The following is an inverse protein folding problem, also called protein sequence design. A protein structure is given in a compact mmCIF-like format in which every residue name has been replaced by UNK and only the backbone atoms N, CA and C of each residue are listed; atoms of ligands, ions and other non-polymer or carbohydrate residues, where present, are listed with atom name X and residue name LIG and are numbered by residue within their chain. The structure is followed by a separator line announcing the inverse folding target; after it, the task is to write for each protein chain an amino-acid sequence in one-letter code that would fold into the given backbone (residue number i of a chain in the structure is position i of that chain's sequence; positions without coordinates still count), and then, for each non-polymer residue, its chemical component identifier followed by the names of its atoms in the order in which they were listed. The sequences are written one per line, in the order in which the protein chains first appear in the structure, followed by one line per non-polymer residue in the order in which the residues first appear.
data_IF_817465701440
#
_entry.id   IF_817465701440
#
_cell.length_a   1.000
_cell.length_b   1.000
_cell.length_c   1.000
_cell.angle_alpha   90.00
_cell.angle_beta   90.00
_cell.angle_gamma   90.00
#
_symmetry.space_group_name_H-M   'P 1'
#
loop_
_entity.id
_entity.type
_entity.pdbx_description
1 polymer ?
#
# COMPACT_ATOMS: atom_id res chain seq x y z
N UNK A 1 23.25 3.29 -7.25
CA UNK A 1 23.04 3.92 -5.85
C UNK A 1 22.33 5.52 -6.18
N UNK A 2 23.95 6.65 -6.30
CA UNK A 2 23.87 7.88 -6.41
C UNK A 2 22.62 8.71 -6.32
N UNK A 3 22.35 8.59 -7.89
CA UNK A 3 21.54 9.03 -8.47
C UNK A 3 20.23 9.00 -8.07
N UNK A 4 19.77 7.73 -7.07
CA UNK A 4 18.22 7.26 -6.33
C UNK A 4 18.28 8.05 -5.18
N UNK A 5 19.47 8.67 -4.19
CA UNK A 5 19.62 9.10 -3.03
C UNK A 5 19.20 10.52 -3.49
N UNK A 6 19.72 11.02 -4.55
CA UNK A 6 19.98 12.59 -4.74
C UNK A 6 18.50 12.44 -5.06
N UNK A 7 17.64 12.07 -6.21
CA UNK A 7 16.51 12.37 -6.19
C UNK A 7 15.83 12.35 -4.90
N UNK A 8 15.58 10.95 -3.86
CA UNK A 8 14.86 11.57 -3.07
C UNK A 8 15.38 12.36 -1.93
N UNK A 9 16.53 12.97 -2.33
CA UNK A 9 16.93 13.83 -1.64
C UNK A 9 16.36 15.46 -1.65
N UNK A 10 16.21 15.90 -3.53
CA UNK A 10 15.53 16.62 -4.24
C UNK A 10 13.91 16.39 -3.37
N UNK A 11 13.53 15.12 -3.48
CA UNK A 11 11.60 15.40 -3.35
C UNK A 11 11.82 15.67 -1.79
N UNK A 12 12.26 14.93 -0.99
CA UNK A 12 12.61 15.83 0.75
C UNK A 12 12.49 17.42 0.84
N UNK A 13 13.55 17.69 0.05
CA UNK A 13 13.95 19.41 0.09
C UNK A 13 12.87 20.01 -0.18
N UNK A 14 12.53 19.39 -1.57
CA UNK A 14 10.87 20.48 -1.94
C UNK A 14 9.72 20.20 -1.18
N UNK A 15 10.06 19.76 -0.18
CA UNK A 15 8.71 18.94 0.90
C UNK A 15 7.57 17.98 -0.10
N UNK A 16 7.70 17.85 -1.04
CA UNK A 16 7.08 16.70 -1.95
C UNK A 16 7.05 15.23 -1.17
N UNK A 17 7.44 15.16 -0.37
CA UNK A 17 7.11 13.95 0.31
C UNK A 17 5.69 13.69 0.91
N UNK A 18 5.18 14.51 1.40
CA UNK A 18 4.08 15.05 1.93
C UNK A 18 3.35 16.31 1.71
N UNK A 19 3.08 16.55 0.65
CA UNK A 19 2.73 17.97 0.29
C UNK A 19 1.23 18.88 0.69
N UNK A 20 0.36 17.82 0.84
CA UNK A 20 -1.05 18.02 1.27
C UNK A 20 -1.43 17.77 3.03
N UNK A 21 0.14 17.58 3.73
CA UNK A 21 0.17 17.44 5.59
C UNK A 21 0.51 19.42 5.66
N UNK A 22 -0.11 19.33 6.68
CA UNK A 22 0.06 20.61 7.75
C UNK A 22 1.48 21.06 7.74
N UNK A 23 1.93 22.30 7.44
CA UNK A 23 3.13 22.81 7.23
C UNK A 23 4.36 22.70 8.37
N UNK A 24 3.54 22.58 9.73
CA UNK A 24 3.45 22.08 10.66
C UNK A 24 4.57 20.64 11.19
N UNK A 25 4.44 19.35 10.27
CA UNK A 25 4.67 18.88 10.17
C UNK A 25 5.20 18.24 8.68
N UNK A 26 6.15 19.23 8.03
CA UNK A 26 6.83 19.08 7.39
C UNK A 26 5.91 19.48 5.54
N UNK A 27 4.71 19.62 5.27
CA UNK A 27 4.03 19.44 4.91
C UNK A 27 4.13 20.77 3.99
N UNK A 28 3.49 21.08 2.93
CA UNK A 28 3.10 22.33 2.14
C UNK A 28 1.83 22.85 2.44
N UNK A 29 0.86 22.31 3.06
CA UNK A 29 -0.72 22.64 3.44
C UNK A 29 -1.15 22.75 1.93
N UNK A 30 -0.64 22.12 0.92
CA UNK A 30 -1.44 22.07 -0.09
C UNK A 30 -2.82 21.39 -0.38
N UNK A 31 -3.69 21.69 -1.23
CA UNK A 31 -4.89 20.84 -1.49
C UNK A 31 -4.40 19.08 -1.71
N UNK A 32 -5.48 18.36 -1.23
CA UNK A 32 -4.99 16.54 -1.68
C UNK A 32 -5.09 16.53 -2.92
N UNK A 33 -5.27 17.34 -3.58
CA UNK A 33 -5.68 16.98 -5.36
C UNK A 33 -4.02 16.79 -5.65
N UNK A 34 -2.77 17.62 -5.63
CA UNK A 34 -2.03 17.97 -5.89
C UNK A 34 -0.92 16.77 -5.26
N UNK A 35 -1.30 16.11 -4.44
CA UNK A 35 -0.73 14.70 -3.68
C UNK A 35 -0.97 13.46 -4.73
N UNK A 36 -2.32 13.82 -5.14
CA UNK A 36 -2.83 12.87 -5.82
C UNK A 36 -2.25 13.04 -7.40
N UNK A 37 -2.09 13.73 -7.74
CA UNK A 37 -1.60 14.05 -9.03
C UNK A 37 0.18 13.61 -9.15
N UNK A 38 0.74 13.93 -8.25
CA UNK A 38 1.87 13.97 -7.59
C UNK A 38 2.66 12.46 -7.58
N UNK A 39 1.47 11.58 -6.72
CA UNK A 39 1.33 10.26 -6.27
C UNK A 39 1.26 9.35 -7.84
N UNK A 40 0.37 9.78 -8.90
CA UNK A 40 0.35 9.20 -10.30
C UNK A 40 1.35 9.38 -10.84
N UNK A 41 2.33 10.71 -11.25
CA UNK A 41 2.87 11.19 -11.59
C UNK A 41 4.63 10.21 -11.52
N UNK A 42 4.51 10.01 -9.92
CA UNK A 42 5.94 9.58 -9.34
C UNK A 42 5.80 7.68 -9.76
N UNK A 43 4.87 7.38 -9.62
CA UNK A 43 3.92 6.09 -9.96
C UNK A 43 4.27 5.57 -11.85
N UNK A 44 3.57 6.64 -12.44
CA UNK A 44 3.94 6.36 -14.11
C UNK A 44 5.73 6.52 -14.10
N UNK A 45 6.45 7.93 -13.58
CA UNK A 45 8.04 7.67 -13.78
C UNK A 45 8.99 6.69 -13.35
N UNK A 46 8.08 6.28 -12.59
CA UNK A 46 8.88 5.09 -11.44
C UNK A 46 9.99 5.42 -10.66
N UNK A 47 9.48 6.76 -10.13
CA UNK A 47 10.30 7.22 -9.30
C UNK A 47 10.92 6.72 -7.91
N UNK A 48 12.20 6.99 -7.26
CA UNK A 48 12.09 5.97 -6.23
C UNK A 48 11.48 7.00 -4.95
N UNK A 49 10.73 6.21 -4.59
CA UNK A 49 9.46 6.59 -4.07
C UNK A 49 9.62 7.00 -2.22
N UNK A 50 8.58 7.25 -2.64
CA UNK A 50 7.68 7.62 -0.68
C UNK A 50 7.57 6.99 -0.11
N UNK A 51 7.80 6.54 1.21
CA UNK A 51 7.46 5.65 2.15
C UNK A 51 5.62 5.46 2.11
N UNK A 52 5.56 4.61 1.25
CA UNK A 52 3.58 4.25 1.24
C UNK A 52 3.43 4.07 2.11
N UNK A 53 3.89 3.23 3.46
CA UNK A 53 2.94 3.34 4.93
C UNK A 53 3.12 4.61 5.12
N UNK A 54 4.19 5.19 5.59
CA UNK A 54 4.40 6.05 6.31
C UNK A 54 3.60 7.63 5.84
N UNK A 55 3.40 8.28 4.84
CA UNK A 55 2.91 8.86 3.80
C UNK A 55 1.46 8.80 3.93
N UNK A 56 0.93 7.64 2.95
CA UNK A 56 -0.52 7.39 2.86
C UNK A 56 -1.27 6.44 3.68
N UNK A 57 -0.91 6.18 4.68
CA UNK A 57 -1.68 4.87 5.76
C UNK A 57 -1.30 5.63 7.23
N UNK A 58 -0.39 5.42 7.93
CA UNK A 58 -0.48 5.67 9.04
C UNK A 58 0.35 6.83 9.50
N UNK A 59 0.46 8.22 8.46
CA UNK A 59 0.56 9.39 8.89
C UNK A 59 -0.83 10.02 8.38
N UNK A 60 -1.49 10.38 7.66
CA UNK A 60 -3.18 10.35 7.62
C UNK A 60 -3.69 9.77 8.77
N UNK A 61 -2.91 8.75 9.30
CA UNK A 61 -4.09 7.97 10.48
C UNK A 61 -3.53 8.79 11.96
N UNK A 62 -2.25 9.41 11.61
CA UNK A 62 -1.89 9.91 12.99
C UNK A 62 -2.33 11.72 12.99
N UNK A 63 -2.67 12.20 11.80
CA UNK A 63 -3.12 13.33 11.80
C UNK A 63 -4.81 13.12 12.35
N UNK A 64 -5.31 11.97 11.96
CA UNK A 64 -6.65 12.23 12.34
C UNK A 64 -6.83 11.94 14.02
N UNK A 65 -6.54 10.81 14.31
CA UNK A 65 -6.41 10.07 15.55
C UNK A 65 -5.30 10.41 16.89
N UNK A 66 -3.92 10.57 16.11
CA UNK A 66 -2.57 10.55 16.98
C UNK A 66 -2.74 12.16 18.14
N UNK A 67 -2.14 11.98 19.31
CA UNK A 67 -2.25 12.97 19.79
C UNK A 67 -1.14 13.77 19.60
N UNK A 68 -0.74 15.31 20.50
CA UNK A 68 -0.12 15.41 19.91
C UNK A 68 1.41 15.60 20.02
N UNK A 69 1.86 14.68 21.03
CA UNK A 69 2.96 13.95 20.76
C UNK A 69 3.76 12.64 19.84
N UNK A 70 2.45 12.20 19.74
CA UNK A 70 2.30 10.93 18.23
C UNK A 70 2.76 11.78 16.81
N UNK A 71 1.83 12.96 16.47
CA UNK A 71 2.16 14.25 15.82
C UNK A 71 3.94 14.50 15.36
N UNK A 72 4.28 15.20 16.79
CA UNK A 72 5.38 15.75 17.02
C UNK A 72 6.70 14.91 16.06
N UNK A 73 6.24 13.30 17.33
CA UNK A 73 7.40 12.46 17.02
C UNK A 73 7.65 12.22 15.41
N UNK A 74 6.32 11.39 15.17
CA UNK A 74 6.74 10.54 13.64
C UNK A 74 6.21 10.85 12.61
N UNK A 75 5.42 12.19 12.55
CA UNK A 75 5.32 12.83 10.82
C UNK A 75 6.36 13.71 10.38
N UNK A 76 7.01 14.32 11.40
CA UNK A 76 8.31 14.91 11.11
C UNK A 76 9.26 13.75 10.64
N UNK A 77 9.63 12.60 11.05
CA UNK A 77 9.88 11.65 10.69
C UNK A 77 9.90 11.41 9.15
N UNK A 78 8.33 11.08 8.61
CA UNK A 78 7.84 10.97 7.70
C UNK A 78 8.03 11.93 6.48
N UNK A 79 7.86 13.01 6.62
CA UNK A 79 8.40 13.60 5.92
C UNK A 79 9.39 14.53 5.52
N UNK A 80 10.64 14.08 6.80
CA UNK A 80 12.19 14.18 6.24
C UNK A 80 12.55 12.82 5.54
N UNK A 81 11.80 11.67 4.91
CA UNK A 81 12.48 10.85 4.59
C UNK A 81 13.15 10.21 5.42
N UNK A 82 13.57 10.15 6.76
CA UNK A 82 14.40 9.61 7.48
C UNK A 82 14.13 7.86 7.94
N UNK A 83 12.43 8.02 7.73
CA UNK A 83 12.20 6.37 8.67
C UNK A 83 11.16 5.83 7.47
N UNK A 84 10.95 4.09 7.43
CA UNK A 84 10.35 3.63 6.73
C UNK A 84 9.81 2.70 7.12
N UNK A 85 7.95 2.91 7.29
CA UNK A 85 7.54 1.98 7.89
C UNK A 85 6.89 0.72 7.22
N UNK A 86 6.52 -0.10 8.12
CA UNK A 86 5.46 -1.42 7.33
C UNK A 86 4.19 -2.08 8.10
N UNK A 87 3.40 -2.60 7.84
CA UNK A 87 2.26 -2.68 8.40
C UNK A 87 2.65 -3.78 8.73
N UNK A 88 1.61 -4.39 10.25
CA UNK A 88 1.61 -5.45 10.32
C UNK A 88 -0.29 -6.06 10.99
N UNK A 89 -1.04 -6.57 9.96
CA UNK A 89 -2.22 -6.56 10.11
C UNK A 89 -2.53 -7.83 10.13
N UNK A 90 -2.10 -8.92 8.74
CA UNK A 90 -2.19 -10.63 8.88
C UNK A 90 -1.71 -10.94 9.26
N UNK A 91 -2.00 -12.21 9.61
CA UNK A 91 -1.19 -13.43 10.97
C UNK A 91 -2.03 -14.94 9.26
N UNK A 92 -0.98 -15.84 9.75
CA UNK A 92 -0.86 -17.34 8.90
C UNK A 92 -2.20 -17.46 8.95
N UNK A 93 -3.15 -17.30 9.80
CA UNK A 93 -4.50 -17.84 9.73
C UNK A 93 -5.27 -16.41 9.93
N UNK A 94 -4.88 -15.51 9.44
CA UNK A 94 -5.48 -14.27 9.78
C UNK A 94 -5.59 -13.01 8.61
N UNK A 95 -6.13 -13.35 7.28
CA UNK A 95 -5.54 -12.03 6.39
C UNK A 95 -7.09 -11.52 6.06
N UNK A 96 -8.22 -12.27 5.14
CA UNK A 96 -9.23 -11.79 4.67
C UNK A 96 -10.44 -11.03 5.64
N UNK A 97 -10.42 -12.30 7.14
CA UNK A 97 -10.84 -12.34 8.27
C UNK A 97 -9.75 -11.87 9.48
N UNK A 98 -9.93 -9.74 9.17
CA UNK A 98 -8.72 -9.30 9.92
C UNK A 98 -9.31 -8.96 11.53
N UNK A 99 -9.94 -9.66 12.00
CA UNK A 99 -11.16 -9.65 12.84
C UNK A 99 -10.61 -10.44 13.93
N UNK A 100 -10.05 -11.42 13.50
CA UNK A 100 -9.76 -12.81 14.01
C UNK A 100 -8.20 -12.78 14.83
N UNK A 101 -7.46 -11.79 14.18
CA UNK A 101 -6.02 -11.43 14.81
C UNK A 101 -6.30 -12.26 15.67
N UNK A 102 -4.73 -13.18 16.23
CA UNK A 102 -5.08 -13.24 17.87
C UNK A 102 -3.00 -13.11 18.50
N UNK A 103 -2.26 -11.43 18.15
CA UNK A 103 -1.27 -11.02 18.34
C UNK A 103 -1.53 -10.75 19.18
N UNK A 104 -0.83 -11.29 20.32
CA UNK A 104 -1.51 -10.66 21.68
C UNK A 104 -0.43 -8.98 21.97
N UNK A 105 -1.23 -8.30 23.00
CA UNK A 105 -0.73 -7.28 23.57
C UNK A 105 -1.04 -6.89 24.62
N UNK A 106 -0.18 -7.51 26.22
CA UNK A 106 -0.17 -7.53 27.66
C UNK A 106 0.10 -6.27 27.70
N UNK A 107 -1.00 -5.58 28.14
CA UNK A 107 -0.66 -4.10 28.87
C UNK A 107 -0.21 -4.37 30.35
N UNK A 108 0.70 -3.65 30.72
CA UNK A 108 0.74 -3.44 32.10
C UNK A 108 0.69 -1.61 32.57
N UNK A 109 -0.10 -1.89 33.47
CA UNK A 109 -0.67 -0.08 33.80
C UNK A 109 0.46 0.49 34.45
N UNK A 110 0.84 -0.23 35.52
CA UNK A 110 2.07 0.35 36.51
C UNK A 110 3.49 0.77 36.26
N UNK A 111 3.50 0.35 34.95
CA UNK A 111 4.80 0.43 34.08
C UNK A 111 4.74 1.28 32.96
N UNK A 112 3.51 1.32 32.04
CA UNK A 112 3.15 1.89 31.01
C UNK A 112 3.67 1.03 29.90
N UNK A 113 3.62 -0.67 29.85
CA UNK A 113 4.31 -1.36 29.17
C UNK A 113 3.07 -2.08 28.38
N UNK A 114 3.21 -1.85 26.88
CA UNK A 114 2.58 -3.35 26.35
C UNK A 114 3.31 -4.00 25.86
N UNK A 115 3.82 -5.32 26.33
CA UNK A 115 4.26 -6.67 25.34
C UNK A 115 3.80 -7.19 24.82
N UNK A 116 4.45 -7.46 23.16
CA UNK A 116 3.81 -7.71 22.27
C UNK A 116 4.19 -9.55 21.98
N UNK A 117 3.59 -9.90 21.23
CA UNK A 117 3.76 -11.56 21.40
C UNK A 117 2.74 -12.19 20.13
N UNK A 118 3.49 -12.51 19.42
CA UNK A 118 2.82 -13.62 18.14
C UNK A 118 3.92 -13.99 16.54
N UNK A 119 2.79 -13.40 15.27
CA UNK A 119 3.26 -14.05 14.13
C UNK A 119 2.28 -12.72 13.42
N UNK A 120 3.06 -11.58 12.50
CA UNK A 120 2.68 -11.09 10.92
C UNK A 120 3.18 -11.49 10.12
N UNK A 121 2.55 -11.66 9.39
CA UNK A 121 2.59 -12.42 8.04
C UNK A 121 2.26 -11.36 6.47
N UNK A 122 3.10 -11.19 5.52
CA UNK A 122 2.73 -10.89 4.28
C UNK A 122 3.58 -9.29 4.24
N UNK A 123 3.71 -9.03 5.62
CA UNK A 123 4.64 -7.83 5.65
C UNK A 123 5.35 -7.19 5.02
N UNK A 124 4.96 -5.93 3.61
CA UNK A 124 5.45 -5.60 2.91
C UNK A 124 6.83 -4.94 3.30
N UNK A 125 8.04 -5.30 2.81
CA UNK A 125 9.26 -4.49 3.37
C UNK A 125 9.85 -4.30 4.16
N UNK A 126 9.07 -5.65 5.46
CA UNK A 126 9.21 -5.59 6.69
C UNK A 126 10.94 -5.53 6.89
N UNK A 127 11.68 -5.67 6.69
CA UNK A 127 13.04 -6.42 6.42
C UNK A 127 13.89 -4.88 5.84
N UNK A 128 13.32 -3.67 5.74
CA UNK A 128 14.20 -2.59 5.62
C UNK A 128 13.09 -1.51 6.36
N UNK A 129 12.42 -1.66 7.11
CA UNK A 129 11.11 -1.41 8.05
C UNK A 129 12.48 -0.60 9.12
N UNK A 130 11.91 0.38 9.31
CA UNK A 130 12.42 0.77 11.13
C UNK A 130 11.47 0.89 11.94
N UNK A 131 10.20 1.21 11.40
CA UNK A 131 8.80 1.11 12.27
C UNK A 131 7.65 0.49 11.23
N UNK A 132 6.89 0.22 12.70
CA UNK A 132 5.92 -0.83 12.08
C UNK A 132 4.32 -0.30 12.89
N UNK A 133 3.60 -0.04 12.22
CA UNK A 133 2.28 -0.11 12.70
C UNK A 133 1.33 -1.33 12.81
N UNK A 134 0.70 -1.97 13.73
CA UNK A 134 0.59 -3.43 14.17
C UNK A 134 -0.81 -3.61 14.47
N UNK A 135 -1.82 -4.22 14.24
CA UNK A 135 -3.01 -4.97 14.92
C UNK A 135 -2.48 -5.38 15.98
N UNK A 136 -3.15 -5.32 17.37
CA UNK A 136 -2.91 -6.39 18.23
C UNK A 136 -3.87 -6.64 19.18
N UNK A 137 -4.55 -7.53 19.62
CA UNK A 137 -5.36 -7.95 20.93
C UNK A 137 -4.71 -7.83 22.09
N UNK A 138 -5.89 -6.54 22.44
CA UNK A 138 -4.77 -6.34 23.91
C UNK A 138 -5.85 -6.18 25.44
N UNK A 139 -7.42 -6.46 24.99
CA UNK A 139 -8.04 -6.87 25.72
C UNK A 139 -8.23 -8.48 25.68
N UNK A 140 -7.66 -9.38 26.71
CA UNK A 140 -7.92 -11.01 26.26
C UNK A 140 -9.29 -11.07 26.59
N UNK A 141 -10.01 -12.52 26.05
CA UNK A 141 -10.97 -13.21 25.90
C UNK A 141 -12.30 -12.15 25.18
N UNK A 142 -11.68 -10.59 24.56
CA UNK A 142 -12.32 -10.46 23.91
C UNK A 142 -12.70 -10.49 21.94
N UNK A 143 -13.78 -10.61 22.03
CA UNK A 143 -14.45 -11.20 20.33
C UNK A 143 -14.24 -10.47 19.33
N UNK A 144 -13.70 -10.67 18.70
CA UNK A 144 -13.60 -10.26 17.02
C UNK A 144 -13.18 -8.75 16.95
N UNK A 145 -14.08 -7.61 17.06
CA UNK A 145 -13.68 -6.32 16.48
C UNK A 145 -13.40 -5.46 18.05
N UNK A 146 -13.52 -6.44 18.74
CA UNK A 146 -13.45 -5.50 20.16
C UNK A 146 -11.95 -6.22 20.80
N UNK A 147 -11.61 -4.99 21.95
CA UNK A 147 -10.28 -5.48 22.09
C UNK A 147 -9.30 -5.47 21.38
N UNK A 148 -8.92 -5.01 20.30
CA UNK A 148 -7.96 -5.05 19.65
C UNK A 148 -7.53 -3.44 19.52
N UNK A 149 -6.27 -2.79 18.96
CA UNK A 149 -5.43 -1.88 19.26
C UNK A 149 -4.48 -2.00 18.48
N UNK A 150 -4.27 -0.57 17.67
CA UNK A 150 -3.52 -0.09 16.28
C UNK A 150 -2.40 0.68 17.51
N UNK A 151 -0.83 -0.38 17.13
CA UNK A 151 0.14 0.38 18.07
C UNK A 151 1.20 0.10 17.17
N UNK A 152 2.26 1.10 17.84
CA UNK A 152 3.86 1.42 17.11
C UNK A 152 4.48 0.97 17.68
N UNK A 153 5.35 0.06 16.65
CA UNK A 153 6.54 -0.52 17.05
C UNK A 153 7.42 0.04 16.70
N UNK A 154 8.76 -0.25 17.25
CA UNK A 154 10.11 -0.03 16.50
C UNK A 154 10.40 -1.48 16.17
N UNK A 155 10.88 -1.28 14.92
CA UNK A 155 11.39 -2.61 13.99
C UNK A 155 13.11 -3.00 14.22
N UNK A 156 13.53 -2.43 15.50
CA UNK A 156 14.51 -2.95 15.41
C UNK A 156 15.03 -3.02 17.15
N UNK A 157 13.90 -3.18 17.77
CA UNK A 157 13.50 -4.44 18.99
C UNK A 157 14.27 -5.65 19.29
N UNK A 158 14.92 -5.86 20.06
CA UNK A 158 15.26 -7.08 19.91
C UNK A 158 14.68 -8.50 19.80
N UNK A 159 13.63 -8.27 20.35
CA UNK A 159 12.33 -9.29 20.13
C UNK A 159 11.50 -9.45 18.70
N UNK A 160 11.70 -8.26 18.04
CA UNK A 160 11.52 -8.62 16.53
C UNK A 160 12.64 -9.08 15.22
N UNK A 161 11.90 -10.26 14.84
CA UNK A 161 12.70 -11.05 14.38
C UNK A 161 11.86 -11.40 12.92
N UNK A 162 12.54 -10.27 11.58
CA UNK A 162 12.56 -10.54 9.81
C UNK A 162 12.53 -11.34 9.21
N UNK A 163 11.69 -12.50 8.47
CA UNK A 163 11.68 -13.42 7.80
C UNK A 163 11.54 -13.11 6.74
N UNK A 164 12.50 -13.29 5.53
CA UNK A 164 12.03 -12.82 4.05
C UNK A 164 11.20 -14.04 3.40
N UNK A 165 9.89 -13.57 2.71
CA UNK A 165 9.47 -14.42 1.74
C UNK A 165 9.70 -14.32 0.26
N UNK A 166 10.39 -15.35 0.11
CA UNK A 166 10.66 -15.21 -1.80
C UNK A 166 9.65 -15.12 -2.27
N UNK A 167 9.31 -14.56 -2.97
CA UNK A 167 7.80 -15.04 -4.23
C UNK A 167 8.12 -15.18 -5.43
N UNK A 168 7.36 -15.53 -6.64
CA UNK A 168 7.12 -15.64 -7.71
C UNK A 168 8.23 -15.38 -8.74
N UNK A 169 8.22 -13.87 -8.39
CA UNK A 169 8.50 -12.91 -9.01
C UNK A 169 10.51 -13.35 -8.99
N UNK A 170 10.76 -13.77 -8.12
CA UNK A 170 12.05 -13.71 -6.99
C UNK A 170 12.40 -12.67 -5.73
N UNK A 171 11.58 -12.22 -6.14
CA UNK A 171 11.56 -10.85 -5.05
C UNK A 171 11.59 -11.30 -3.61
N UNK A 172 11.93 -11.00 -2.34
CA UNK A 172 11.31 -10.89 -0.82
C UNK A 172 10.95 -9.75 -0.51
N UNK A 173 9.98 -8.99 -1.29
CA UNK A 173 9.26 -7.69 -0.99
C UNK A 173 8.38 -7.65 0.51
N UNK A 174 7.76 -9.63 0.76
CA UNK A 174 7.27 -9.92 1.69
C UNK A 174 7.87 -10.40 2.68
N UNK A 175 7.78 -10.17 4.06
CA UNK A 175 7.74 -11.03 5.13
C UNK A 175 7.09 -11.83 6.81
N UNK A 176 7.78 -12.83 6.91
CA UNK A 176 6.81 -13.03 8.38
C UNK A 176 7.70 -12.00 9.10
N UNK A 177 7.05 -11.70 10.68
CA UNK A 177 7.75 -10.95 11.40
C UNK A 177 7.58 -11.69 12.71
N UNK A 178 8.27 -12.43 13.34
CA UNK A 178 7.85 -13.06 14.29
C UNK A 178 7.83 -12.00 15.91
N UNK A 179 7.51 -11.92 16.88
CA UNK A 179 7.12 -10.84 17.55
C UNK A 179 7.64 -11.79 19.45
N UNK A 180 8.30 -11.62 19.68
CA UNK A 180 8.64 -11.87 21.11
C UNK A 180 9.23 -11.39 22.04
N UNK A 181 8.01 -10.66 23.20
CA UNK A 181 8.58 -10.18 24.05
C UNK A 181 8.56 -8.67 23.56
N UNK A 182 8.10 -8.12 22.52
CA UNK A 182 8.60 -6.70 22.01
C UNK A 182 7.90 -5.32 22.84
N UNK A 183 8.50 -4.88 23.33
CA UNK A 183 7.87 -3.77 24.49
C UNK A 183 7.90 -2.46 23.97
N UNK A 184 6.51 -1.99 23.94
CA UNK A 184 6.33 -0.45 23.67
C UNK A 184 5.06 0.17 24.88
N UNK A 185 5.30 1.65 24.93
CA UNK A 185 4.18 2.21 25.49
C UNK A 185 3.02 2.42 25.48
N UNK A 186 2.05 2.48 26.36
CA UNK A 186 0.48 3.33 25.56
C UNK A 186 0.77 4.56 24.79
N UNK A 187 1.65 5.39 24.96
CA UNK A 187 2.05 6.45 24.08
C UNK A 187 2.08 6.54 22.64
N UNK A 188 2.17 5.25 22.46
CA UNK A 188 2.15 4.57 20.73
C UNK A 188 1.08 3.82 20.28
N UNK A 189 -0.09 3.71 21.42
CA UNK A 189 -1.34 3.58 20.72
C UNK A 189 -2.10 4.45 20.18
N UNK A 190 -2.48 3.91 18.57
CA UNK A 190 -3.43 5.50 17.90
C UNK A 190 -4.87 5.17 18.49
N UNK A 191 -5.62 6.49 18.64
CA UNK A 191 -6.69 6.02 19.33
C UNK A 191 -6.89 6.09 20.84
N UNK A 192 -7.64 5.20 21.20
CA UNK A 192 -7.39 4.42 22.49
C UNK A 192 -7.64 3.40 22.40
N UNK A 193 -6.78 2.56 23.91
CA UNK A 193 -6.22 1.27 23.97
C UNK A 193 -7.81 0.51 23.92
N UNK A 194 -7.65 -0.50 23.37
CA UNK A 194 -9.26 -1.70 22.81
C UNK A 194 -9.85 -1.19 22.10
N UNK A 195 -9.91 -0.24 21.58
CA UNK A 195 -10.99 0.42 20.63
C UNK A 195 -10.20 0.72 19.25
N UNK A 196 -9.08 0.63 18.85
CA UNK A 196 -8.15 0.41 17.69
C UNK A 196 -8.75 -0.31 15.99
N UNK A 197 -10.10 -1.07 16.26
CA UNK A 197 -10.79 -1.39 15.02
C UNK A 197 -10.54 -0.65 14.05
N UNK A 198 -11.72 0.52 14.31
CA UNK A 198 -11.99 1.68 13.56
C UNK A 198 -10.89 2.20 12.90
N UNK A 199 -10.14 2.86 13.87
CA UNK A 199 -8.71 3.40 13.71
C UNK A 199 -8.03 2.74 12.49
N UNK A 200 -8.04 0.89 12.65
CA UNK A 200 -7.44 0.46 11.47
C UNK A 200 -8.38 0.32 10.40
N UNK A 201 -9.62 0.13 10.25
CA UNK A 201 -10.70 0.49 9.11
C UNK A 201 -10.48 1.53 8.31
N UNK A 202 -10.03 2.78 9.27
CA UNK A 202 -10.31 4.24 8.40
C UNK A 202 -8.67 3.95 7.35
N UNK A 203 -7.87 3.96 8.44
CA UNK A 203 -6.04 3.45 8.08
C UNK A 203 -6.12 2.78 6.63
N UNK A 204 -6.79 1.56 6.39
CA UNK A 204 -7.65 0.65 5.15
C UNK A 204 -7.74 1.28 4.33
N UNK A 205 -8.95 2.37 4.25
CA UNK A 205 -9.19 3.21 3.68
C UNK A 205 -8.71 4.29 2.76
N UNK A 206 -7.34 4.75 3.68
CA UNK A 206 -6.05 5.31 2.77
C UNK A 206 -5.74 4.79 1.69
N UNK A 207 -5.29 3.53 2.26
CA UNK A 207 -4.88 2.47 1.27
C UNK A 207 -5.30 2.53 -0.01
N UNK A 208 -6.42 1.92 0.04
CA UNK A 208 -7.25 2.01 -1.14
C UNK A 208 -7.28 3.05 -2.17
N UNK A 209 -6.66 4.03 -2.26
CA UNK A 209 -6.75 4.80 -3.02
C UNK A 209 -6.56 4.54 -5.03
N UNK A 210 -5.67 3.49 -5.09
CA UNK A 210 -5.82 2.71 -6.38
C UNK A 210 -4.78 3.33 -7.27
N UNK A 211 -4.40 4.71 -6.91
CA UNK A 211 -3.78 6.13 -8.21
C UNK A 211 -1.86 5.66 -8.88
N UNK A 212 -1.43 4.84 -8.03
CA UNK A 212 -0.20 3.94 -8.02
C UNK A 212 -0.40 2.78 -9.22
N UNK A 213 -1.68 1.82 -8.95
CA UNK A 213 -1.82 1.03 -10.12
C UNK A 213 -2.14 1.93 -11.25
N UNK A 214 -3.27 3.12 -10.99
CA UNK A 214 -3.04 3.50 -12.71
C UNK A 214 -1.83 4.21 -13.23
N UNK A 215 -0.72 4.81 -12.77
CA UNK A 215 0.16 4.94 -13.21
C UNK A 215 0.93 4.32 -13.67
N UNK A 216 1.13 3.16 -12.40
CA UNK A 216 2.04 1.91 -13.56
C UNK A 216 1.13 1.15 -14.85
N UNK A 217 0.13 1.45 -14.94
CA UNK A 217 -1.09 0.87 -16.31
C UNK A 217 -0.56 1.79 -17.04
N UNK A 218 -0.56 3.39 -16.96
CA UNK A 218 -0.35 4.35 -17.91
C UNK A 218 1.22 3.53 -18.61
N UNK A 219 2.16 3.77 -17.35
CA UNK A 219 3.29 3.38 -17.81
C UNK A 219 3.70 2.19 -18.90
N UNK A 220 3.25 0.81 -18.07
CA UNK A 220 3.41 -0.51 -19.26
C UNK A 220 2.58 -0.15 -20.45
N UNK A 221 1.39 0.22 -20.71
CA UNK A 221 0.21 0.78 -21.90
C UNK A 221 1.57 1.59 -22.33
N UNK A 222 1.99 2.68 -22.33
CA UNK A 222 2.68 3.39 -23.09
C UNK A 222 4.03 2.72 -23.31
N UNK A 223 4.82 1.84 -22.76
CA UNK A 223 6.30 1.12 -23.31
C UNK A 223 5.43 -0.25 -23.97
N UNK A 224 4.79 -0.55 -23.97
CA UNK A 224 4.34 -1.70 -24.75
C UNK A 224 3.81 -1.05 -25.93
N UNK A 225 3.01 -0.17 -25.99
CA UNK A 225 2.50 0.42 -27.80
C UNK A 225 3.70 1.03 -28.46
N UNK A 226 4.80 1.44 -27.74
CA UNK A 226 5.93 2.24 -28.40
C UNK A 226 7.01 1.10 -28.84
N UNK A 227 6.75 -0.18 -28.43
CA UNK A 227 7.33 -1.65 -28.31
C UNK A 227 6.63 -1.85 -29.99
N UNK A 228 5.53 -2.42 -29.81
CA UNK A 228 4.39 -2.24 -31.12
C UNK A 228 4.62 -1.49 -32.04
N UNK A 229 5.17 -0.50 -32.15
CA UNK A 229 5.26 0.75 -33.21
C UNK A 229 6.32 0.28 -34.05
N UNK A 230 7.66 0.64 -32.95
CA UNK A 230 9.23 -0.26 -33.36
C UNK A 230 9.17 -1.51 -34.17
N UNK A 231 8.12 -2.45 -33.80
CA UNK A 231 8.55 -3.56 -34.38
C UNK A 231 7.28 -3.88 -35.58
N UNK A 232 6.55 -2.55 -35.85
CA UNK A 232 5.41 -3.08 -36.94
C UNK A 232 4.71 -4.29 -36.52
N UNK A 233 4.41 -3.80 -34.96
CA UNK A 233 3.20 -4.98 -34.69
C UNK A 233 1.46 -4.35 -34.79
N UNK A 234 2.14 -3.11 -34.67
CA UNK A 234 0.39 -2.06 -34.71
C UNK A 234 -0.51 -2.23 -35.54
N UNK A 235 0.73 -2.92 -37.01
CA UNK A 235 -0.66 -3.10 -38.14
C UNK A 235 -1.19 -4.42 -37.84
N UNK A 236 -1.23 -5.23 -37.41
CA UNK A 236 -2.08 -6.38 -36.77
C UNK A 236 -2.70 -5.72 -35.68
N UNK A 237 -4.83 -6.24 -36.74
CA UNK A 237 -5.51 -5.41 -36.30
C UNK A 237 -6.10 -5.95 -34.94
N UNK A 238 -5.87 -7.17 -34.40
CA UNK A 238 -5.75 -7.96 -33.15
C UNK A 238 -4.79 -7.33 -32.10
N UNK A 239 -4.01 -6.59 -32.71
CA UNK A 239 -3.24 -6.14 -31.14
C UNK A 239 -3.35 -4.76 -31.30
N UNK A 240 -3.71 -4.09 -32.17
CA UNK A 240 -4.46 -2.53 -32.47
C UNK A 240 -5.42 -2.55 -31.72
N UNK A 241 -6.74 -3.58 -31.65
CA UNK A 241 -7.88 -3.91 -30.96
C UNK A 241 -7.68 -3.94 -29.31
N UNK A 242 -6.49 -4.77 -29.29
CA UNK A 242 -6.16 -4.85 -27.81
C UNK A 242 -5.65 -3.75 -26.93
N UNK A 243 -4.65 -3.17 -26.97
CA UNK A 243 -4.54 -2.05 -27.00
C UNK A 243 -5.50 -1.09 -27.07
N UNK A 244 -6.26 -0.81 -27.93
CA UNK A 244 -7.41 0.46 -27.41
C UNK A 244 -7.71 -0.08 -26.70
N UNK A 245 -9.02 -1.37 -26.54
CA UNK A 245 -9.72 -1.65 -25.39
C UNK A 245 -9.15 -1.58 -24.36
N UNK A 246 -7.86 -1.85 -24.28
CA UNK A 246 -6.83 -1.84 -22.33
C UNK A 246 -6.35 -0.40 -22.18
N UNK A 247 -6.20 0.52 -23.03
CA UNK A 247 -6.81 2.24 -23.06
C UNK A 247 -7.75 2.54 -22.48
N UNK A 248 -8.75 1.91 -22.82
CA UNK A 248 -9.79 2.59 -23.05
C UNK A 248 -10.98 2.18 -21.33
N UNK A 249 -10.22 0.70 -21.13
CA UNK A 249 -9.98 0.19 -19.51
C UNK A 249 -9.49 0.93 -18.57
N UNK A 250 -8.42 1.51 -18.94
CA UNK A 250 -7.66 1.85 -17.93
C UNK A 250 -7.77 3.42 -17.66
N UNK A 251 -8.99 3.91 -18.74
CA UNK A 251 -8.97 5.48 -18.18
C UNK A 251 -10.82 5.26 -17.64
N UNK A 252 -11.53 4.20 -17.79
CA UNK A 252 -12.38 4.10 -17.11
C UNK A 252 -11.97 3.61 -15.49
N UNK A 253 -10.82 3.15 -15.57
CA UNK A 253 -10.47 3.17 -14.15
C UNK A 253 -9.79 4.00 -13.26
N UNK A 254 -9.09 4.85 -14.23
CA UNK A 254 -8.34 6.31 -13.93
C UNK A 254 -9.82 7.11 -13.44
N UNK A 255 -10.78 7.30 -14.13
CA UNK A 255 -12.03 8.12 -13.89
C UNK A 255 -12.62 7.95 -12.38
N UNK A 256 -12.38 6.35 -12.40
CA UNK A 256 -13.06 6.16 -10.81
C UNK A 256 -12.47 5.83 -9.57
N UNK A 257 -11.09 5.43 -10.21
CA UNK A 257 -10.38 6.11 -8.99
C UNK A 257 -10.39 7.67 -8.89
N UNK A 258 -10.55 8.79 -9.58
CA UNK A 258 -10.15 10.11 -9.57
C UNK A 258 -11.61 10.47 -9.05
N UNK A 259 -12.45 9.63 -9.39
CA UNK A 259 -13.61 10.19 -8.47
C UNK A 259 -13.79 9.32 -6.73
N UNK A 260 -13.28 8.10 -6.48
CA UNK A 260 -13.34 7.57 -5.55
C UNK A 260 -12.15 9.00 -4.35
N UNK A 261 -11.18 9.56 -5.03
CA UNK A 261 -10.26 10.67 -4.34
C UNK A 261 -10.79 12.04 -4.20
N UNK A 262 -11.80 12.22 -5.28
CA UNK A 262 -12.65 13.01 -4.86
C UNK A 262 -13.60 13.82 -4.19
N UNK A 263 -14.38 12.44 -4.12
CA UNK A 263 -15.21 12.41 -2.52
C UNK A 263 -14.55 12.45 -1.36
N UNK A 264 -13.40 12.24 -1.03
CA UNK A 264 -12.78 12.36 -0.18
C UNK A 264 -12.11 13.90 0.19
N UNK A 265 -11.92 14.40 -1.01
CA UNK A 265 -12.01 16.06 -0.88
C UNK A 265 -12.71 16.69 -0.15
N UNK A 266 -14.19 16.42 -0.59
CA UNK A 266 -15.48 16.84 0.10
C UNK A 266 -15.94 16.54 1.30
N UNK A 267 -15.20 15.78 1.84
CA UNK A 267 -15.26 15.48 3.53
C UNK A 267 -16.88 14.49 3.46
N UNK A 268 -17.23 14.42 2.21
CA UNK A 268 -17.97 13.16 2.25
C UNK A 268 -17.77 11.53 2.72
N UNK A 269 -18.37 10.96 2.77
CA UNK A 269 -18.42 9.78 3.53
C UNK A 269 -18.43 8.95 2.74
N UNK A 270 -17.01 8.68 2.53
CA UNK A 270 -16.52 7.30 1.52
C UNK A 270 -17.46 5.67 2.00
N UNK A 271 -18.14 5.49 0.32
CA UNK A 271 -19.13 4.40 0.70
C UNK A 271 -18.20 2.90 -0.22
N UNK A 272 -18.53 2.98 -1.30
CA UNK A 272 -17.92 1.98 -2.01
C UNK A 272 -17.22 1.95 -3.07
N UNK A 273 -16.74 3.41 -3.07
CA UNK A 273 -15.99 4.00 -4.11
C UNK A 273 -14.79 3.57 -4.50
N UNK A 274 -13.68 3.15 -3.19
CA UNK A 274 -12.50 2.93 -2.96
C UNK A 274 -12.43 1.46 -3.45
N UNK A 275 -13.32 0.69 -2.74
CA UNK A 275 -13.47 -0.62 -3.28
C UNK A 275 -13.78 -1.00 -5.12
N UNK A 276 -14.20 -0.26 -6.10
CA UNK A 276 -14.38 -0.13 -7.10
C UNK A 276 -13.78 0.18 -7.36
N UNK A 277 -12.58 1.20 -7.22
CA UNK A 277 -11.27 1.58 -8.05
C UNK A 277 -10.52 0.43 -7.50
N UNK A 278 -10.35 -0.24 -6.32
CA UNK A 278 -9.40 -1.02 -6.40
C UNK A 278 -9.40 -2.73 -6.97
N UNK A 279 -10.47 -2.31 -7.75
CA UNK A 279 -10.62 -3.80 -8.31
C UNK A 279 -10.36 -3.38 -9.75
N UNK A 280 -11.19 -2.40 -10.14
CA UNK A 280 -10.62 -1.85 -11.45
C UNK A 280 -9.13 -1.91 -11.93
N UNK A 281 -8.78 -0.77 -10.81
CA UNK A 281 -7.57 -0.75 -11.24
C UNK A 281 -5.82 -2.01 -10.98
N UNK A 282 -7.08 -2.61 -10.28
CA UNK A 282 -6.01 -4.31 -9.91
C UNK A 282 -5.74 -4.99 -11.09
N UNK A 283 -7.45 -5.14 -11.40
CA UNK A 283 -7.40 -6.50 -13.09
C UNK A 283 -7.39 -5.67 -13.97
N UNK A 284 -7.06 -4.20 -14.50
CA UNK A 284 -6.81 -3.98 -15.41
C UNK A 284 -5.29 -3.94 -15.58
N UNK A 285 -4.57 -4.01 -14.73
CA UNK A 285 -3.12 -4.24 -14.50
C UNK A 285 -2.51 -5.41 -14.76
N UNK A 286 -3.39 -6.48 -14.31
CA UNK A 286 -3.09 -7.99 -14.68
C UNK A 286 -3.49 -8.31 -16.15
N UNK A 287 -4.37 -7.47 -17.01
CA UNK A 287 -4.52 -7.60 -18.41
C UNK A 287 -3.61 -6.84 -19.72
N UNK A 288 -3.11 -6.00 -18.92
CA UNK A 288 -2.11 -4.95 -19.44
C UNK A 288 -0.75 -5.52 -19.67
N UNK A 289 -0.38 -6.27 -18.23
CA UNK A 289 0.82 -7.09 -17.82
C UNK A 289 1.15 -8.11 -18.99
N UNK A 290 -0.16 -8.72 -18.86
CA UNK A 290 -0.81 -10.13 -19.25
C UNK A 290 -0.75 -10.22 -21.34
N UNK A 291 -0.71 -8.93 -21.72
CA UNK A 291 -0.88 -8.68 -23.06
C UNK A 291 0.18 -8.30 -23.11
N UNK A 292 1.06 -7.63 -22.20
CA UNK A 292 2.69 -7.08 -23.23
C UNK A 292 3.56 -8.21 -22.65
N UNK A 293 2.94 -8.85 -21.77
CA UNK A 293 4.05 -10.38 -21.60
C UNK A 293 3.40 -11.38 -23.04
N UNK A 294 2.72 -11.51 -23.45
CA UNK A 294 2.10 -12.18 -24.70
C UNK A 294 2.67 -11.87 -25.81
N UNK A 295 2.51 -10.19 -25.75
CA UNK A 295 3.56 -9.55 -26.95
C UNK A 295 5.03 -9.72 -27.46
N UNK A 296 5.76 -10.00 -26.46
CA UNK A 296 7.09 -10.12 -26.36
C UNK A 296 7.63 -11.11 -26.26
N UNK A 297 6.54 -12.33 -25.51
CA UNK A 297 6.56 -13.66 -26.25
C UNK A 297 7.79 -14.12 -25.87
N UNK A 298 8.65 -14.86 -26.97
CA UNK A 298 10.27 -15.82 -26.06
C UNK A 298 10.90 -14.89 -25.28
N UNK A 299 11.07 -13.62 -25.52
CA UNK A 299 11.99 -12.12 -25.15
C UNK A 299 11.84 -12.68 -23.72
N UNK A 300 10.84 -12.20 -23.02
CA UNK A 300 10.30 -12.68 -21.23
C UNK A 300 10.60 -13.91 -20.61
N UNK A 301 10.31 -15.01 -21.43
CA UNK A 301 10.78 -16.36 -20.73
C UNK A 301 11.88 -16.64 -21.16
N UNK A 302 13.01 -16.15 -21.27
CA UNK A 302 14.11 -16.55 -21.56
C UNK A 302 15.01 -15.90 -20.16
N UNK A 303 15.45 -16.07 -18.75
CA UNK A 303 16.31 -15.97 -17.64
C UNK A 303 17.63 -16.22 -17.90
N UNK A 304 18.22 -14.76 -18.45
CA UNK A 304 19.46 -14.69 -18.53
C UNK A 304 19.73 -13.07 -18.62
N UNK A 305 21.19 -12.91 -18.35
CA UNK A 305 21.41 -11.82 -18.15
C UNK A 305 21.57 -10.76 -19.11
N UNK A 306 21.42 -11.28 -20.25
CA UNK A 306 21.62 -10.77 -21.88
C UNK A 306 19.89 -10.16 -22.43
N UNK A 307 19.14 -10.37 -21.56
CA UNK A 307 17.86 -9.81 -21.49
C UNK A 307 17.91 -8.52 -20.88
N UNK A 308 16.72 -7.78 -22.06
CA UNK A 308 16.66 -6.46 -22.04
C UNK A 308 16.22 -5.48 -20.65
N UNK A 309 16.52 -4.40 -20.37
CA UNK A 309 15.90 -3.91 -19.10
C UNK A 309 13.96 -3.83 -19.10
N UNK A 310 13.53 -3.81 -20.17
CA UNK A 310 12.08 -3.31 -20.63
C UNK A 310 11.49 -5.20 -20.31
N UNK A 311 12.31 -6.11 -20.74
CA UNK A 311 11.61 -7.25 -20.86
C UNK A 311 11.43 -7.78 -19.42
N UNK A 312 12.43 -7.52 -18.79
CA UNK A 312 13.12 -7.80 -17.28
C UNK A 312 11.88 -7.77 -16.71
N UNK A 313 11.00 -6.13 -16.87
CA UNK A 313 10.18 -4.96 -15.88
C UNK A 313 9.28 -5.81 -16.28
N UNK A 314 9.02 -6.05 -17.43
CA UNK A 314 7.62 -6.66 -17.88
C UNK A 314 7.34 -7.97 -17.04
N UNK A 315 8.45 -9.32 -16.93
CA UNK A 315 7.80 -10.21 -16.55
C UNK A 315 8.45 -9.89 -14.99
N UNK A 316 8.76 -9.49 -14.86
CA UNK A 316 8.11 -9.52 -12.98
C UNK A 316 7.31 -8.15 -12.65
N UNK A 317 7.21 -7.38 -13.29
CA UNK A 317 5.59 -7.27 -12.92
C UNK A 317 4.73 -7.67 -13.44
N UNK A 318 4.87 -8.36 -14.34
CA UNK A 318 3.41 -9.53 -14.26
C UNK A 318 3.09 -10.67 -13.13
N UNK A 319 4.15 -11.33 -13.02
CA UNK A 319 4.42 -12.21 -11.53
C UNK A 319 3.87 -11.03 -10.36
N UNK A 320 4.04 -9.88 -10.56
CA UNK A 320 3.78 -9.03 -9.07
C UNK A 320 2.70 -9.08 -8.84
N UNK A 321 1.72 -8.62 -10.60
CA UNK A 321 0.37 -8.57 -10.69
C UNK A 321 -0.14 -9.61 -10.44
N UNK A 322 0.01 -10.70 -10.44
CA UNK A 322 -0.85 -12.14 -10.09
C UNK A 322 -1.61 -11.78 -8.37
N UNK A 323 -0.84 -11.22 -8.00
CA UNK A 323 -1.03 -10.62 -6.49
C UNK A 323 -2.57 -9.72 -6.23
N UNK A 324 -2.07 -9.25 -7.33
CA UNK A 324 -3.34 -7.78 -7.68
C UNK A 324 -4.77 -7.85 -6.89
N UNK A 325 -5.08 -9.23 -7.56
CA UNK A 325 -6.54 -9.77 -7.03
C UNK A 325 -6.98 -9.82 -5.19
N UNK A 326 -5.70 -9.91 -4.58
CA UNK A 326 -5.55 -10.59 -3.21
C UNK A 326 -5.13 -9.77 -2.43
N UNK A 327 -4.16 -8.67 -2.97
CA UNK A 327 -3.51 -7.46 -2.05
C UNK A 327 -4.26 -6.56 -1.47
N UNK A 328 -4.47 -6.01 -0.47
CA UNK A 328 -4.93 -4.33 0.33
C UNK A 328 -6.63 -5.28 0.19
N UNK A 329 -7.16 -6.21 0.55
CA UNK A 329 -8.30 -6.86 0.66
C UNK A 329 -8.71 -7.31 -1.02
N UNK A 330 -9.06 -8.88 -0.85
CA UNK A 330 -9.21 -9.48 -1.73
C UNK A 330 -10.39 -8.71 -2.76
N UNK A 331 -10.64 -9.48 -3.94
CA UNK A 331 -11.34 -8.96 -4.72
C UNK A 331 -12.75 -9.26 -4.37
N UNK A 332 -13.08 -10.75 -3.41
CA UNK A 332 -14.24 -10.91 -3.30
C UNK A 332 -14.46 -9.96 -2.20
N UNK A 333 -13.44 -9.88 -0.98
CA UNK A 333 -13.84 -8.78 -0.79
C UNK A 333 -14.37 -7.12 -0.44
N UNK A 334 -14.03 -7.05 -1.47
CA UNK A 334 -14.11 -6.03 -1.89
C UNK A 334 -15.29 -6.00 -2.93
N UNK A 335 -15.75 -6.59 -3.57
CA UNK A 335 -16.91 -7.32 -3.98
C UNK A 335 -18.36 -7.71 -2.91
N UNK A 336 -17.89 -7.94 -1.95
CA UNK A 336 -18.83 -7.83 -0.43
C UNK A 336 -18.98 -6.68 -0.05
N UNK A 337 -18.22 -5.72 0.03
CA UNK A 337 -18.13 -4.23 0.65
C UNK A 337 -18.83 -3.40 -0.39
N UNK A 338 -19.00 -3.27 -1.67
CA UNK A 338 -20.07 -3.00 -2.52
C UNK A 338 -21.42 -3.45 -2.48
N UNK A 339 -21.68 -4.94 -2.49
CA UNK A 339 -22.81 -5.30 -1.82
C UNK A 339 -23.14 -4.99 -0.96
N UNK A 340 -22.76 -4.80 0.28
CA UNK A 340 -22.96 -4.21 1.60
C UNK A 340 -23.02 -2.84 1.69
N UNK A 341 -22.64 -2.29 1.50
CA UNK A 341 -22.64 -0.41 1.84
C UNK A 341 -22.85 0.05 0.63
N UNK A 342 -22.64 -0.68 -0.59
CA UNK A 342 -23.81 0.35 -1.65
C UNK A 342 -24.66 0.08 -2.30
N UNK A 343 -25.18 -1.55 -2.30
CA UNK A 343 -26.35 -2.01 -2.64
C UNK A 343 -27.17 -2.45 -1.91
N UNK A 344 -26.45 -2.33 -0.48
CA UNK A 344 -27.96 -2.29 0.95
C UNK A 344 -27.71 -3.83 0.72
N UNK A 345 -27.35 -4.55 0.19
CA UNK A 345 -27.60 -6.42 0.36
C UNK A 345 -26.95 -6.78 1.49
N UNK A 346 -28.01 -7.74 2.12
CA UNK A 346 -27.73 -8.45 3.39
C UNK A 346 -26.08 -9.02 3.44
N UNK A 347 -25.57 -9.26 4.73
CA UNK A 347 -24.63 -9.80 5.20
C UNK A 347 -24.57 -11.24 5.05
#
# INVERSE_FOLDING_TARGET
LRPRRQRQMCIRDSKWIAPSWPKVYGGLGEDISKSIILSETFAYRMSPGNDRFGVRMIGPTILKYGTDYQKEKFLNEITRGEVQWCQGYSEPNSGSDLASVVTKGDYNEENDTITINGVKVWTTLGHRADRMFILVRTLPDSNRHHGLSLVLIDMKDPGVKVNPIKNISGSSSFNEVVLNNVKTSSKNVIGKLHEGWMVALDLLNFERSGIDYIGWGERCLDDIEDYCKKNNLIENESVKNNLSSLRASLESAKIMTYKALWIKTQNDEINMEPSMSKILATEINIKIHDFAFNILSKKVTIFDDSQDSFSKRILKNRLFFVSGGILGGTTEIQKNIIAQRGLGLPR
#
